data_IF_955136444077
#
_entry.id   IF_955136444077
#
_cell.length_a   1.000
_cell.length_b   1.000
_cell.length_c   1.000
_cell.angle_alpha   90.00
_cell.angle_beta   90.00
_cell.angle_gamma   90.00
#
_symmetry.space_group_name_H-M   'P 1'
#
loop_
_entity.id
_entity.type
_entity.pdbx_description
1 polymer ?
#
# COMPACT_ATOMS: atom_id res chain seq x y z
N UNK A 1 -13.58 3.08 42.45
CA UNK A 1 -13.76 3.78 40.91
C UNK A 1 -15.35 4.19 41.35
N UNK A 2 -15.58 5.35 41.78
CA UNK A 2 -17.14 6.26 41.66
C UNK A 2 -17.58 5.84 40.63
N UNK A 3 -19.14 5.50 39.93
CA UNK A 3 -19.87 5.51 39.21
C UNK A 3 -19.99 7.20 38.74
N UNK A 4 -18.78 7.88 37.84
CA UNK A 4 -19.24 9.11 37.52
C UNK A 4 -21.01 9.01 37.15
N UNK A 5 -21.72 10.08 37.42
CA UNK A 5 -22.78 10.35 37.21
C UNK A 5 -23.34 11.17 36.08
N UNK A 6 -24.25 10.85 35.67
CA UNK A 6 -24.63 11.07 33.76
C UNK A 6 -24.94 12.28 34.08
N UNK A 7 -25.46 13.22 34.05
CA UNK A 7 -25.45 14.55 33.83
C UNK A 7 -26.77 14.72 32.55
N UNK A 8 -28.15 15.25 33.23
CA UNK A 8 -29.37 15.21 32.30
C UNK A 8 -29.49 16.28 31.67
N UNK A 9 -29.64 17.03 30.14
CA UNK A 9 -29.96 17.91 30.31
C UNK A 9 -30.54 18.07 28.93
N UNK A 10 -31.52 19.34 28.48
CA UNK A 10 -32.62 19.31 27.35
C UNK A 10 -31.90 19.98 26.37
N UNK A 11 -32.32 19.02 24.96
CA UNK A 11 -31.69 20.04 23.85
C UNK A 11 -33.10 19.58 22.68
N UNK A 12 -32.61 20.71 21.53
CA UNK A 12 -33.52 20.30 20.13
C UNK A 12 -32.73 19.65 19.40
N UNK A 13 -33.22 18.47 18.44
CA UNK A 13 -33.19 17.91 17.55
C UNK A 13 -34.02 18.13 16.38
N UNK A 14 -33.75 18.14 15.30
CA UNK A 14 -34.94 17.56 14.03
C UNK A 14 -35.66 16.83 14.35
N UNK A 15 -36.38 15.78 13.89
CA UNK A 15 -37.27 15.20 13.52
C UNK A 15 -36.99 13.53 13.16
N UNK A 16 -36.11 14.20 11.76
CA UNK A 16 -35.19 13.41 11.01
C UNK A 16 -34.11 13.25 11.38
N UNK A 17 -33.78 13.77 12.45
CA UNK A 17 -31.88 13.31 13.00
C UNK A 17 -32.49 12.11 14.27
N UNK A 18 -33.50 12.63 14.76
CA UNK A 18 -33.88 11.63 16.12
C UNK A 18 -34.46 10.18 15.28
N UNK A 19 -34.70 10.09 13.64
CA UNK A 19 -35.42 8.82 13.53
C UNK A 19 -34.59 8.07 13.10
N UNK A 20 -32.98 8.88 12.77
CA UNK A 20 -31.77 8.11 12.00
C UNK A 20 -31.26 7.82 13.65
N UNK A 21 -31.18 8.69 14.69
CA UNK A 21 -30.61 7.86 15.96
C UNK A 21 -31.45 6.48 16.32
N UNK A 22 -32.81 6.67 16.21
CA UNK A 22 -33.85 5.23 16.69
C UNK A 22 -33.64 3.82 15.88
N UNK A 23 -33.18 4.70 14.56
CA UNK A 23 -32.86 3.51 13.40
C UNK A 23 -31.57 2.48 13.87
N UNK A 24 -30.53 3.80 13.73
CA UNK A 24 -28.82 3.26 14.35
C UNK A 24 -28.61 2.65 15.31
N UNK A 25 -29.30 3.04 16.86
CA UNK A 25 -28.63 3.03 17.96
C UNK A 25 -28.87 1.65 18.39
N UNK A 26 -29.66 0.47 17.57
CA UNK A 26 -29.94 -0.34 17.89
C UNK A 26 -28.56 -1.50 16.53
N UNK A 27 -28.51 -0.66 15.77
CA UNK A 27 -27.88 -1.79 14.72
C UNK A 27 -26.02 -1.25 15.60
N UNK A 28 -25.72 -0.65 16.09
CA UNK A 28 -24.65 0.09 16.13
C UNK A 28 -24.03 -0.71 17.93
N UNK A 29 -24.89 -1.80 18.37
CA UNK A 29 -24.39 -2.50 19.59
C UNK A 29 -24.73 -1.43 21.01
N UNK A 30 -25.23 -0.10 20.71
CA UNK A 30 -25.54 1.05 21.78
C UNK A 30 -26.74 0.35 22.48
N UNK A 31 -26.22 0.66 23.57
CA UNK A 31 -27.87 0.06 24.84
C UNK A 31 -28.84 1.06 25.01
N UNK A 32 -29.06 2.68 24.33
CA UNK A 32 -29.31 2.80 24.49
C UNK A 32 -29.35 4.55 23.30
N UNK A 33 -30.00 5.25 23.17
CA UNK A 33 -29.99 5.94 22.07
C UNK A 33 -29.12 7.27 22.70
N UNK A 34 -29.16 7.73 24.67
CA UNK A 34 -28.34 8.23 24.65
C UNK A 34 -26.73 7.62 24.43
N UNK A 35 -26.29 6.61 25.14
CA UNK A 35 -25.53 6.15 24.26
C UNK A 35 -24.63 6.01 22.80
N UNK A 36 -25.61 6.05 22.08
CA UNK A 36 -25.30 6.55 20.82
C UNK A 36 -24.80 8.17 20.69
N UNK A 37 -25.92 8.79 20.93
CA UNK A 37 -25.90 10.37 21.19
C UNK A 37 -24.43 10.50 21.68
N UNK A 38 -23.87 9.86 22.83
CA UNK A 38 -22.94 10.33 23.15
C UNK A 38 -21.72 9.84 22.55
N UNK A 39 -21.85 9.29 21.98
CA UNK A 39 -20.81 8.22 20.89
C UNK A 39 -20.35 9.06 19.97
N UNK A 40 -21.47 9.53 19.17
CA UNK A 40 -21.60 10.67 18.06
C UNK A 40 -20.99 12.07 18.47
N UNK A 41 -21.16 12.57 19.67
CA UNK A 41 -20.66 14.05 20.39
C UNK A 41 -19.12 13.26 20.57
N UNK A 42 -18.51 11.96 21.37
CA UNK A 42 -17.26 12.31 21.31
C UNK A 42 -16.79 11.91 20.12
N UNK A 43 -17.12 11.33 19.24
CA UNK A 43 -16.67 11.18 18.03
C UNK A 43 -16.63 12.89 17.28
N UNK A 44 -17.45 13.78 17.39
CA UNK A 44 -17.14 15.19 16.60
C UNK A 44 -16.19 15.67 17.25
N UNK A 45 -15.77 15.66 18.80
CA UNK A 45 -14.91 16.20 19.63
C UNK A 45 -13.56 15.97 19.21
N UNK A 46 -13.53 14.44 18.90
CA UNK A 46 -12.24 13.44 18.09
C UNK A 46 -12.14 14.23 17.22
N UNK A 47 -13.01 14.79 16.21
CA UNK A 47 -13.15 14.73 14.43
C UNK A 47 -12.13 16.43 14.52
N UNK A 48 -12.95 17.49 15.60
CA UNK A 48 -12.51 18.64 15.40
C UNK A 48 -10.71 18.56 16.44
N UNK A 49 -10.76 17.58 17.28
CA UNK A 49 -9.39 18.00 17.87
C UNK A 49 -8.77 17.00 17.00
N UNK A 50 -8.47 16.20 16.03
CA UNK A 50 -8.07 15.32 15.17
C UNK A 50 -7.91 16.89 14.13
N UNK A 51 -9.12 17.38 13.74
CA UNK A 51 -8.68 18.64 12.96
C UNK A 51 -7.41 19.68 13.32
N UNK A 52 -7.47 19.84 14.74
CA UNK A 52 -6.39 20.20 14.78
C UNK A 52 -4.97 19.78 14.73
N UNK A 53 -4.77 18.43 15.13
CA UNK A 53 -3.55 17.92 15.19
C UNK A 53 -3.19 17.73 13.94
N UNK A 54 -4.39 17.05 12.65
CA UNK A 54 -3.71 16.43 11.23
C UNK A 54 -2.99 17.21 10.88
N UNK A 55 -2.63 18.72 11.06
CA UNK A 55 -1.96 19.28 10.43
C UNK A 55 -0.65 19.50 11.11
N UNK A 56 -0.20 18.83 11.98
CA UNK A 56 0.85 18.35 12.53
C UNK A 56 1.43 16.96 12.41
N UNK A 57 0.76 15.83 12.68
CA UNK A 57 0.58 14.81 12.15
C UNK A 57 0.51 14.19 11.10
N UNK A 58 -0.31 14.42 10.06
CA UNK A 58 -0.25 14.08 8.51
C UNK A 58 1.06 14.53 8.14
N UNK A 59 1.84 15.41 7.94
CA UNK A 59 3.15 16.27 7.66
C UNK A 59 3.88 15.07 7.72
N UNK A 60 4.20 14.92 9.55
CA UNK A 60 5.22 13.61 9.85
C UNK A 60 4.76 12.12 9.52
N UNK A 61 3.23 11.77 9.31
CA UNK A 61 3.18 10.60 9.04
C UNK A 61 3.82 10.22 7.67
N UNK A 62 3.33 11.50 6.42
CA UNK A 62 3.70 11.37 4.83
C UNK A 62 5.41 11.40 5.01
N UNK A 63 6.15 12.32 5.81
CA UNK A 63 7.49 12.22 5.55
C UNK A 63 8.02 11.00 6.36
N UNK A 64 7.69 10.06 6.96
CA UNK A 64 8.17 9.25 7.69
C UNK A 64 7.80 7.73 6.92
N UNK A 65 6.45 7.95 5.65
CA UNK A 65 6.52 6.91 5.20
C UNK A 65 7.67 7.31 3.96
N UNK A 66 7.69 8.41 3.49
CA UNK A 66 8.77 9.09 2.61
C UNK A 66 9.91 8.38 2.24
N UNK A 67 10.26 8.55 4.02
CA UNK A 67 11.73 8.23 4.51
C UNK A 67 12.42 6.88 4.09
N UNK A 68 11.02 5.65 4.59
CA UNK A 68 10.95 4.56 4.63
C UNK A 68 10.61 4.17 3.37
N UNK A 69 9.85 4.79 2.68
CA UNK A 69 10.29 4.00 0.80
C UNK A 69 11.62 4.18 0.17
N UNK A 70 11.98 5.65 0.57
CA UNK A 70 13.60 5.97 0.12
C UNK A 70 14.40 5.02 0.12
N UNK A 71 14.80 4.84 1.99
CA UNK A 71 15.31 3.88 2.22
C UNK A 71 15.39 2.43 1.80
N UNK A 72 14.32 1.66 1.30
CA UNK A 72 13.97 0.54 0.63
C UNK A 72 14.54 0.89 -0.41
N UNK A 73 13.88 2.29 -1.54
CA UNK A 73 14.59 2.69 -3.02
C UNK A 73 16.20 2.27 -2.70
N UNK A 74 16.51 3.21 -2.23
CA UNK A 74 17.84 2.70 -2.13
C UNK A 74 18.67 1.69 -1.91
N UNK A 75 18.04 0.38 -1.16
CA UNK A 75 18.56 -0.65 -0.52
C UNK A 75 18.43 -2.05 -2.03
N UNK A 76 16.95 -1.32 -2.38
CA UNK A 76 17.01 -2.09 -3.96
C UNK A 76 17.60 -1.95 -4.88
N UNK A 77 17.90 -0.77 -5.13
CA UNK A 77 19.23 -0.35 -5.83
C UNK A 77 20.18 -0.69 -5.91
N UNK A 78 20.70 -0.67 -4.78
CA UNK A 78 22.22 -1.30 -3.98
C UNK A 78 22.39 -2.78 -4.42
N UNK A 79 20.76 -3.37 -4.41
CA UNK A 79 21.01 -5.08 -4.34
C UNK A 79 20.86 -5.46 -6.40
N UNK A 80 19.79 -4.65 -7.20
CA UNK A 80 19.82 -5.31 -8.18
C UNK A 80 21.22 -4.71 -9.27
N UNK A 81 22.18 -3.74 -8.54
CA UNK A 81 22.94 -3.39 -8.94
C UNK A 81 24.03 -4.72 -8.28
N UNK A 82 24.03 -5.23 -7.38
CA UNK A 82 25.37 -6.85 -7.33
C UNK A 82 24.17 -7.74 -8.16
N UNK A 83 23.30 -7.83 -8.26
CA UNK A 83 22.41 -9.05 -9.28
C UNK A 83 23.06 -8.57 -10.40
N UNK A 84 22.81 -7.72 -10.83
CA UNK A 84 23.46 -6.62 -12.13
C UNK A 84 25.05 -7.24 -12.42
N UNK A 85 25.74 -6.93 -11.65
CA UNK A 85 27.36 -7.29 -11.57
C UNK A 85 27.46 -8.67 -11.90
N UNK A 86 26.94 -9.77 -11.20
CA UNK A 86 26.81 -11.31 -11.30
C UNK A 86 26.50 -11.75 -12.35
N UNK A 87 24.70 -11.21 -12.78
CA UNK A 87 24.59 -11.37 -14.30
C UNK A 87 25.21 -11.04 -15.45
N UNK A 88 26.22 -9.80 -15.48
CA UNK A 88 27.50 -9.61 -16.31
C UNK A 88 28.66 -10.79 -16.17
N UNK A 89 29.21 -11.18 -15.65
CA UNK A 89 30.05 -11.83 -15.36
C UNK A 89 29.01 -13.35 -15.87
N UNK A 90 28.09 -13.78 -15.46
CA UNK A 90 27.64 -15.14 -15.70
C UNK A 90 27.43 -14.79 -17.45
N UNK A 91 27.47 -14.04 -18.12
CA UNK A 91 26.83 -13.16 -19.69
C UNK A 91 28.34 -13.28 -20.10
N UNK A 92 29.28 -12.71 -19.65
CA UNK A 92 30.56 -13.12 -20.59
C UNK A 92 31.29 -14.52 -20.29
N UNK A 93 31.29 -15.00 -19.86
CA UNK A 93 31.64 -16.51 -19.29
C UNK A 93 30.82 -17.28 -20.24
N UNK A 94 29.66 -16.93 -20.38
CA UNK A 94 28.66 -17.79 -21.35
C UNK A 94 29.00 -17.39 -22.75
N UNK A 95 29.48 -16.42 -23.02
CA UNK A 95 29.40 -15.51 -24.32
C UNK A 95 30.74 -16.31 -24.69
N UNK A 96 32.28 -16.31 -23.84
CA UNK A 96 33.16 -16.70 -23.60
C UNK A 96 33.11 -18.77 -24.41
N UNK A 97 32.58 -19.26 -23.25
CA UNK A 97 32.49 -20.79 -23.41
C UNK A 97 31.49 -20.98 -24.62
N UNK A 98 30.68 -20.45 -25.42
CA UNK A 98 29.95 -20.64 -26.46
C UNK A 98 30.28 -20.05 -28.01
N UNK A 99 31.39 -19.30 -27.88
CA UNK A 99 31.88 -18.16 -29.03
C UNK A 99 30.98 -17.62 -29.59
N UNK A 100 29.87 -17.15 -28.76
CA UNK A 100 28.71 -16.77 -29.23
C UNK A 100 28.91 -14.99 -30.18
N UNK A 101 28.83 -14.80 -31.24
CA UNK A 101 28.75 -13.86 -32.37
C UNK A 101 28.30 -12.62 -31.34
N UNK A 102 28.22 -11.28 -32.23
CA UNK A 102 27.31 -10.05 -31.63
C UNK A 102 26.22 -9.80 -32.32
N UNK A 103 26.03 -10.98 -33.28
CA UNK A 103 24.38 -10.34 -34.14
C UNK A 103 23.87 -11.77 -33.50
N UNK A 104 24.18 -12.45 -32.95
CA UNK A 104 23.08 -13.54 -31.89
C UNK A 104 22.98 -12.60 -31.10
N UNK A 105 24.38 -12.28 -30.26
CA UNK A 105 23.64 -11.28 -28.88
C UNK A 105 22.67 -10.45 -29.08
N UNK A 106 22.95 -9.71 -30.48
CA UNK A 106 21.89 -8.49 -31.06
C UNK A 106 20.20 -8.89 -30.92
N UNK A 107 20.48 -10.10 -31.61
CA UNK A 107 18.84 -11.04 -32.10
C UNK A 107 18.37 -11.16 -30.82
N UNK A 108 19.03 -12.26 -29.72
CA UNK A 108 18.45 -12.88 -28.61
C UNK A 108 17.93 -11.53 -27.62
N UNK A 109 18.87 -10.50 -28.00
CA UNK A 109 18.55 -9.01 -26.91
C UNK A 109 16.85 -8.59 -27.38
N UNK A 110 16.88 -8.32 -28.80
CA UNK A 110 15.40 -8.02 -29.51
C UNK A 110 14.25 -8.84 -29.18
N UNK A 111 13.88 -9.77 -29.59
CA UNK A 111 13.39 -11.26 -28.43
C UNK A 111 13.31 -11.11 -27.22
N UNK A 112 14.08 -11.47 -26.30
CA UNK A 112 13.49 -11.22 -24.63
C UNK A 112 13.25 -9.86 -24.30
N UNK A 113 13.42 -8.76 -25.02
CA UNK A 113 12.84 -7.69 -24.80
C UNK A 113 11.67 -7.32 -25.70
N UNK A 114 11.17 -8.03 -26.71
CA UNK A 114 9.58 -8.60 -27.11
C UNK A 114 8.89 -9.29 -26.10
N UNK A 115 9.52 -10.25 -25.62
CA UNK A 115 8.96 -11.19 -24.89
C UNK A 115 8.43 -10.56 -23.54
N UNK A 116 9.36 -9.91 -22.87
CA UNK A 116 9.60 -9.32 -21.62
C UNK A 116 8.19 -8.25 -21.48
N UNK A 117 8.47 -7.26 -22.94
CA UNK A 117 7.24 -6.48 -22.95
C UNK A 117 6.04 -7.08 -23.17
N UNK A 118 5.40 -8.62 -23.78
CA UNK A 118 4.45 -9.06 -24.29
C UNK A 118 3.75 -9.57 -22.75
N UNK A 119 5.08 -10.09 -21.85
CA UNK A 119 4.41 -10.60 -20.32
C UNK A 119 4.23 -9.23 -19.65
N UNK A 120 4.49 -8.33 -19.84
CA UNK A 120 4.25 -7.51 -18.80
C UNK A 120 5.34 -7.10 -17.43
N UNK A 121 6.65 -7.86 -17.76
CA UNK A 121 7.54 -8.16 -16.67
C UNK A 121 7.55 -9.16 -16.10
N UNK A 122 6.78 -10.30 -16.64
CA UNK A 122 6.48 -11.59 -16.11
C UNK A 122 7.05 -12.68 -16.67
N UNK A 123 8.49 -13.28 -16.45
CA UNK A 123 8.98 -14.01 -16.84
C UNK A 123 8.92 -15.26 -16.71
N UNK A 124 8.11 -16.10 -17.49
CA UNK A 124 8.09 -17.67 -16.90
C UNK A 124 9.42 -18.56 -17.64
N UNK A 125 9.83 -19.26 -16.65
CA UNK A 125 11.47 -20.57 -17.43
C UNK A 125 10.55 -21.27 -17.73
N UNK A 126 9.57 -22.04 -17.66
CA UNK A 126 8.66 -23.24 -18.29
C UNK A 126 8.07 -22.85 -19.80
N UNK A 127 7.89 -21.32 -19.92
CA UNK A 127 7.64 -20.79 -21.18
C UNK A 127 9.35 -20.50 -22.05
N UNK A 128 10.19 -20.19 -21.26
CA UNK A 128 11.22 -20.00 -21.81
C UNK A 128 11.73 -21.51 -22.66
N UNK A 129 11.50 -22.61 -21.89
CA UNK A 129 12.52 -23.80 -22.04
C UNK A 129 11.41 -24.34 -23.46
N UNK A 130 9.85 -24.20 -23.36
CA UNK A 130 9.38 -24.95 -24.14
C UNK A 130 9.59 -23.96 -26.04
N UNK A 131 9.89 -22.53 -25.47
CA UNK A 131 10.26 -21.64 -26.83
C UNK A 131 11.39 -22.30 -27.29
N UNK A 132 12.22 -22.88 -26.22
CA UNK A 132 13.96 -23.63 -27.11
C UNK A 132 13.70 -24.60 -27.98
N UNK A 133 12.81 -25.33 -27.54
CA UNK A 133 12.24 -26.66 -27.90
C UNK A 133 11.59 -26.93 -29.19
N UNK A 134 10.73 -25.76 -29.80
CA UNK A 134 10.35 -25.56 -31.12
C UNK A 134 11.26 -25.52 -32.08
#
# INVERSE_FOLDING_TARGET
MGFEKKIRFQFWVYPETMKDVEQHFKSENCKSQSEFIEKAIKFYIGYLDAERHVNYLSPMITESVAATIKGTEQHITRILFKVAVELGKLSHMLAAAHDVDEETLRQLHSMCVSEVRKINGIINYEDAVKFQKE
#
